data_IF_780966762824
#
_entry.id   IF_780966762824
#
_cell.length_a   1.000
_cell.length_b   1.000
_cell.length_c   1.000
_cell.angle_alpha   90.00
_cell.angle_beta   90.00
_cell.angle_gamma   90.00
#
_symmetry.space_group_name_H-M   'P 1'
#
loop_
_entity.id
_entity.type
_entity.pdbx_description
1 polymer ?
#
# COMPACT_ATOMS: atom_id res chain seq x y z
N UNK A 1 84.01 6.24 -15.65
CA UNK A 1 83.24 6.40 -14.47
C UNK A 1 81.54 6.73 -14.57
N UNK A 2 80.93 5.66 -15.06
CA UNK A 2 79.47 5.74 -15.69
C UNK A 2 78.52 5.27 -14.86
N UNK A 3 77.70 6.12 -14.60
CA UNK A 3 76.83 6.80 -13.36
C UNK A 3 75.71 5.98 -14.36
N UNK A 4 75.09 4.91 -14.60
CA UNK A 4 73.70 4.23 -14.51
C UNK A 4 73.10 4.17 -13.59
N UNK A 5 72.00 5.25 -13.90
CA UNK A 5 70.62 5.26 -13.04
C UNK A 5 69.48 4.54 -13.69
N UNK A 6 69.18 3.34 -13.46
CA UNK A 6 68.03 3.28 -13.37
C UNK A 6 66.30 3.48 -13.69
N UNK A 7 65.75 3.72 -14.38
CA UNK A 7 64.76 4.69 -14.04
C UNK A 7 63.51 3.51 -13.60
N UNK A 8 62.90 3.19 -12.62
CA UNK A 8 61.99 2.45 -12.15
C UNK A 8 60.52 3.25 -12.59
N UNK A 9 60.23 2.62 -13.70
CA UNK A 9 58.27 2.70 -14.32
C UNK A 9 58.18 2.32 -13.22
N UNK A 10 57.14 2.89 -12.61
CA UNK A 10 56.05 2.53 -11.60
C UNK A 10 54.49 2.55 -12.49
N UNK A 11 54.21 0.80 -12.51
CA UNK A 11 52.81 0.53 -13.77
C UNK A 11 52.32 0.42 -12.70
N UNK A 12 51.37 1.54 -11.76
CA UNK A 12 50.00 1.13 -11.34
C UNK A 12 49.29 0.31 -12.18
N UNK A 13 49.05 -1.26 -11.45
CA UNK A 13 47.85 -2.03 -11.52
C UNK A 13 46.80 -1.33 -11.74
N UNK A 14 46.24 -1.37 -13.27
CA UNK A 14 44.89 -0.76 -14.19
C UNK A 14 43.98 -2.13 -13.35
N UNK A 15 43.29 -1.76 -12.46
CA UNK A 15 41.82 -2.15 -11.85
C UNK A 15 40.85 -2.06 -13.05
N UNK A 16 41.29 -3.10 -13.99
CA UNK A 16 40.44 -3.51 -15.12
C UNK A 16 39.04 -3.88 -14.54
N UNK A 17 37.72 -3.31 -14.03
CA UNK A 17 36.61 -3.69 -14.59
C UNK A 17 36.15 -4.49 -14.96
N UNK A 18 35.86 -5.95 -14.75
CA UNK A 18 35.41 -6.81 -15.84
C UNK A 18 33.72 -6.33 -15.92
N UNK A 19 33.47 -6.25 -16.53
CA UNK A 19 31.97 -6.23 -16.46
C UNK A 19 30.91 -7.62 -16.65
N UNK A 20 30.45 -7.69 -15.61
CA UNK A 20 29.66 -9.01 -15.10
C UNK A 20 28.26 -8.72 -15.86
N UNK A 21 28.53 -9.57 -16.86
CA UNK A 21 27.36 -9.62 -17.94
C UNK A 21 26.13 -10.37 -17.52
N UNK A 22 25.35 -9.86 -16.52
CA UNK A 22 24.09 -10.46 -16.12
C UNK A 22 23.46 -11.27 -17.51
N UNK A 23 23.08 -12.23 -17.67
CA UNK A 23 22.30 -12.86 -19.25
C UNK A 23 20.89 -12.04 -18.35
N UNK A 24 20.40 -11.09 -19.56
CA UNK A 24 19.05 -11.11 -20.11
C UNK A 24 18.63 -11.41 -20.77
N UNK A 25 17.53 -13.00 -19.93
CA UNK A 25 16.82 -13.48 -20.46
C UNK A 25 15.84 -13.22 -19.35
N UNK A 26 14.35 -12.68 -19.81
CA UNK A 26 13.36 -12.24 -18.68
C UNK A 26 12.68 -13.46 -18.14
N UNK A 27 12.96 -14.47 -19.52
CA UNK A 27 12.28 -15.65 -18.48
C UNK A 27 13.10 -16.55 -17.29
N UNK A 28 14.14 -17.07 -17.82
CA UNK A 28 15.16 -17.67 -16.59
C UNK A 28 15.29 -16.49 -15.46
N UNK A 29 15.00 -15.50 -15.27
CA UNK A 29 15.10 -14.64 -14.25
C UNK A 29 14.27 -15.61 -12.74
N UNK A 30 12.97 -15.43 -13.61
CA UNK A 30 11.67 -16.08 -12.66
C UNK A 30 12.23 -17.93 -11.85
N UNK A 31 12.67 -18.37 -12.52
CA UNK A 31 13.03 -19.82 -12.31
C UNK A 31 14.62 -20.14 -11.62
N UNK A 32 15.14 -18.97 -11.15
CA UNK A 32 16.58 -18.79 -10.22
C UNK A 32 15.98 -18.64 -8.75
N UNK A 33 15.94 -19.56 -8.15
CA UNK A 33 15.79 -19.48 -6.85
C UNK A 33 16.45 -18.98 -5.81
N UNK A 34 17.67 -18.37 -6.35
CA UNK A 34 18.17 -17.22 -5.90
C UNK A 34 18.09 -15.64 -6.02
N UNK A 35 17.03 -15.64 -6.92
CA UNK A 35 16.63 -14.42 -6.81
C UNK A 35 15.40 -14.40 -6.39
N UNK A 36 15.51 -13.18 -5.89
CA UNK A 36 14.24 -12.77 -4.92
C UNK A 36 13.64 -12.42 -5.25
N UNK A 37 11.98 -12.24 -4.95
CA UNK A 37 10.60 -11.88 -6.17
C UNK A 37 10.25 -10.85 -5.72
N UNK A 38 11.51 -10.04 -4.64
CA UNK A 38 10.90 -9.02 -3.86
C UNK A 38 11.14 -8.00 -4.67
N UNK A 39 10.56 -6.63 -4.77
CA UNK A 39 10.64 -5.57 -5.63
C UNK A 39 11.00 -4.30 -4.50
N UNK A 40 12.04 -3.77 -4.78
CA UNK A 40 12.90 -2.39 -3.74
C UNK A 40 11.66 -1.60 -2.70
N UNK A 41 10.53 -2.04 -3.04
CA UNK A 41 9.45 -2.13 -1.83
C UNK A 41 9.04 -3.01 -0.64
N UNK A 42 9.52 -3.98 -1.26
CA UNK A 42 9.02 -5.55 -0.22
C UNK A 42 8.69 -5.87 -0.89
N UNK A 43 7.41 -5.85 -1.90
CA UNK A 43 6.21 -6.53 -2.58
C UNK A 43 6.73 -7.81 -3.09
N UNK A 44 6.47 -8.68 -3.17
CA UNK A 44 6.32 -9.86 -3.00
C UNK A 44 5.55 -10.54 -3.96
N UNK A 45 5.40 -11.00 -5.13
CA UNK A 45 4.68 -11.39 -6.32
C UNK A 45 4.50 -12.71 -6.16
N UNK A 46 5.29 -13.57 -5.45
CA UNK A 46 4.52 -15.19 -4.85
C UNK A 46 3.77 -15.07 -3.63
N UNK A 47 4.05 -13.83 -3.00
CA UNK A 47 3.18 -13.52 -1.44
C UNK A 47 2.04 -13.36 -2.58
N UNK A 48 2.09 -12.35 -2.88
CA UNK A 48 0.60 -11.57 -3.40
C UNK A 48 -0.14 -13.00 -4.07
N UNK A 49 -0.01 -13.89 -5.00
CA UNK A 49 -0.24 -14.81 -5.24
C UNK A 49 -0.96 -15.92 -4.74
N UNK A 50 -0.14 -16.02 -3.10
CA UNK A 50 -0.73 -16.45 -2.18
C UNK A 50 -2.17 -15.93 -1.50
N UNK A 51 -1.67 -14.82 -1.22
CA UNK A 51 -2.56 -14.02 -0.57
C UNK A 51 -3.86 -13.66 -1.26
N UNK A 52 -3.66 -13.48 -2.92
CA UNK A 52 -5.08 -13.41 -3.44
C UNK A 52 -6.21 -14.82 -3.69
N UNK A 53 -5.49 -15.76 -3.44
CA UNK A 53 -6.28 -17.13 -3.63
C UNK A 53 -6.85 -17.25 -2.09
N UNK A 54 -6.11 -16.64 -1.23
CA UNK A 54 -6.42 -17.47 0.38
C UNK A 54 -7.49 -15.96 0.55
N UNK A 55 -7.38 -14.78 0.13
CA UNK A 55 -8.10 -13.66 0.38
C UNK A 55 -9.72 -13.71 -0.45
N UNK A 56 -9.74 -14.32 -1.76
CA UNK A 56 -10.78 -14.66 -2.61
C UNK A 56 -11.89 -15.11 -1.88
N UNK A 57 -12.06 -15.73 -1.32
CA UNK A 57 -13.38 -15.91 -0.69
C UNK A 57 -14.08 -15.42 0.33
N UNK A 58 -12.58 -14.64 1.31
CA UNK A 58 -13.18 -13.49 2.31
C UNK A 58 -13.75 -12.02 1.30
N UNK A 59 -13.54 -11.84 0.18
CA UNK A 59 -13.49 -10.45 -0.69
C UNK A 59 -15.11 -11.00 -2.11
N UNK A 60 -14.98 -12.44 -2.65
CA UNK A 60 -16.35 -12.78 -3.17
C UNK A 60 -17.62 -12.89 -1.99
N UNK A 61 -17.28 -13.64 -1.02
CA UNK A 61 -18.48 -14.66 -0.09
C UNK A 61 -18.69 -13.63 0.93
N UNK A 62 -17.39 -12.95 2.01
CA UNK A 62 -17.52 -12.61 3.21
C UNK A 62 -18.14 -10.88 2.94
N UNK A 63 -17.23 -10.42 2.44
CA UNK A 63 -17.69 -8.93 1.93
C UNK A 63 -18.49 -8.57 0.98
N UNK A 64 -18.83 -9.41 -0.03
CA UNK A 64 -19.37 -9.58 -1.34
C UNK A 64 -19.21 -8.51 -1.99
N UNK A 65 -18.09 -7.77 -1.93
CA UNK A 65 -17.79 -6.74 -2.90
C UNK A 65 -18.23 -6.79 -4.29
N UNK A 66 -18.78 -5.36 -4.50
CA UNK A 66 -19.42 -4.55 -5.87
C UNK A 66 -18.38 -3.56 -6.07
N UNK A 67 -18.04 -3.67 -7.49
CA UNK A 67 -17.34 -2.09 -7.78
C UNK A 67 -18.79 -1.55 -9.08
N UNK A 68 -18.42 0.11 -8.78
CA UNK A 68 -19.14 0.75 -10.15
C UNK A 68 -18.02 1.57 -10.53
N UNK A 69 -17.84 1.75 -11.86
CA UNK A 69 -16.63 2.72 -12.47
C UNK A 69 -15.30 1.99 -12.27
N UNK A 70 -15.12 0.85 -12.22
CA UNK A 70 -13.90 0.43 -12.52
C UNK A 70 -12.99 0.77 -13.68
N UNK A 71 -13.30 0.75 -14.37
CA UNK A 71 -13.09 1.50 -15.80
C UNK A 71 -12.25 3.30 -15.94
N UNK A 72 -12.47 3.61 -14.96
CA UNK A 72 -12.13 5.04 -14.34
C UNK A 72 -10.61 4.80 -14.42
N UNK A 73 -10.05 3.72 -13.80
CA UNK A 73 -8.81 3.78 -13.31
C UNK A 73 -8.11 3.03 -14.35
N UNK A 74 -6.98 4.03 -14.75
CA UNK A 74 -6.42 4.12 -16.36
C UNK A 74 -5.58 2.72 -16.04
N UNK A 75 -5.11 2.34 -17.42
CA UNK A 75 -4.60 1.07 -17.59
C UNK A 75 -2.74 1.01 -17.82
N UNK A 76 -2.73 2.04 -17.83
CA UNK A 76 -1.42 2.37 -17.91
C UNK A 76 -1.15 4.08 -16.87
N UNK A 77 0.63 3.83 -16.68
CA UNK A 77 0.79 4.88 -16.25
C UNK A 77 0.52 4.85 -14.22
N UNK A 78 0.89 6.49 -13.90
CA UNK A 78 0.51 6.56 -13.00
C UNK A 78 -0.79 6.89 -12.34
N UNK A 79 -1.07 7.03 -11.21
CA UNK A 79 -2.61 7.29 -10.37
C UNK A 79 -2.60 7.35 -8.98
N UNK A 80 -3.26 8.65 -8.12
CA UNK A 80 -3.21 7.99 -6.80
C UNK A 80 -4.77 7.85 -6.60
N UNK A 81 -5.01 7.03 -6.24
CA UNK A 81 -6.19 6.63 -5.65
C UNK A 81 -6.53 7.03 -4.29
N UNK A 82 -7.29 7.76 -4.06
CA UNK A 82 -7.76 8.53 -3.19
C UNK A 82 -9.17 7.77 -2.27
N UNK A 83 -9.31 7.11 -1.05
CA UNK A 83 -10.09 6.76 -0.83
C UNK A 83 -10.34 7.20 0.67
N UNK A 84 -11.82 6.64 1.23
CA UNK A 84 -12.34 7.15 2.61
C UNK A 84 -12.40 6.11 3.36
N UNK A 85 -11.56 6.40 4.85
CA UNK A 85 -11.32 5.36 5.33
C UNK A 85 -11.93 5.01 7.02
N UNK A 86 -12.41 3.31 6.95
CA UNK A 86 -13.42 3.37 8.09
C UNK A 86 -12.98 2.22 8.46
N UNK A 87 -13.68 1.68 9.86
CA UNK A 87 -13.78 0.02 10.50
C UNK A 87 -12.14 0.12 11.12
N UNK A 88 -12.87 0.06 12.65
CA UNK A 88 -11.30 -0.12 13.48
C UNK A 88 -10.20 -0.64 13.07
N UNK A 89 -9.78 -2.01 12.70
CA UNK A 89 -8.89 -2.28 11.44
C UNK A 89 -9.31 -2.31 10.12
N UNK A 90 -8.90 -1.93 9.32
CA UNK A 90 -9.38 -1.49 8.10
C UNK A 90 -8.80 -2.50 6.68
N UNK A 91 -10.33 -3.24 7.02
CA UNK A 91 -10.70 -3.89 5.12
C UNK A 91 -10.54 -3.19 4.38
N UNK A 92 -10.74 -1.73 4.12
CA UNK A 92 -11.21 -1.44 2.93
C UNK A 92 -9.57 -1.75 1.96
N UNK A 93 -8.27 -1.40 2.76
CA UNK A 93 -7.03 -1.29 1.86
C UNK A 93 -6.77 -2.62 0.69
N UNK A 94 -6.75 -3.81 1.78
CA UNK A 94 -7.05 -5.01 1.11
C UNK A 94 -8.01 -5.28 0.14
N UNK A 95 -8.89 -4.54 0.29
CA UNK A 95 -10.60 -5.32 -0.81
C UNK A 95 -10.04 -4.35 -1.90
N UNK A 96 -9.54 -2.78 -1.99
CA UNK A 96 -9.39 -2.08 -2.90
C UNK A 96 -8.08 -2.68 -3.59
N UNK A 97 -7.49 -2.86 -2.99
CA UNK A 97 -5.77 -3.73 -3.87
C UNK A 97 -6.20 -4.75 -4.54
N UNK A 98 -7.08 -5.94 -3.84
CA UNK A 98 -6.93 -7.02 -4.23
C UNK A 98 -8.07 -6.90 -5.05
N UNK A 99 -8.95 -6.35 -5.41
CA UNK A 99 -10.10 -6.05 -6.38
C UNK A 99 -9.30 -5.23 -7.89
N UNK A 100 -8.79 -4.30 -7.18
CA UNK A 100 -7.81 -3.91 -9.14
C UNK A 100 -7.35 -5.05 -9.26
N UNK A 101 -6.47 -5.67 -8.65
CA UNK A 101 -5.37 -6.57 -8.98
C UNK A 101 -5.94 -7.59 -9.56
N UNK A 102 -7.70 -7.85 -9.16
CA UNK A 102 -8.05 -8.82 -9.54
C UNK A 102 -8.69 -8.51 -10.83
N UNK A 103 -9.02 -7.06 -11.02
CA UNK A 103 -10.07 -6.86 -12.54
C UNK A 103 -9.24 -6.18 -13.40
N UNK A 104 -8.33 -5.70 -13.31
CA UNK A 104 -7.28 -5.06 -13.90
C UNK A 104 -6.12 -5.58 -14.46
N UNK A 105 -5.41 -6.09 -13.01
CA UNK A 105 -4.14 -6.83 -13.65
C UNK A 105 -3.11 -6.05 -13.26
N UNK A 106 -3.29 -4.68 -12.51
CA UNK A 106 -2.78 -3.84 -11.94
C UNK A 106 -2.33 -3.95 -10.67
N UNK A 107 -0.77 -3.83 -10.55
CA UNK A 107 -0.34 -3.94 -8.90
C UNK A 107 -1.03 -2.24 -8.45
N UNK A 108 -1.15 -2.38 -6.74
CA UNK A 108 -1.54 -1.45 -6.15
C UNK A 108 -0.24 -1.29 -5.03
N UNK A 109 0.39 0.16 -4.73
CA UNK A 109 0.74 0.10 -3.18
C UNK A 109 -0.04 1.23 -2.79
N UNK A 110 -0.22 0.35 -1.16
CA UNK A 110 -0.62 0.73 -0.22
C UNK A 110 -0.07 2.01 1.13
N UNK A 111 -0.04 3.15 0.86
CA UNK A 111 0.54 3.71 1.61
C UNK A 111 0.11 4.04 3.22
N UNK A 112 1.01 3.31 3.90
CA UNK A 112 0.69 3.40 5.49
C UNK A 112 1.32 4.74 5.98
N UNK A 113 1.30 4.87 7.31
CA UNK A 113 1.79 5.10 8.30
C UNK A 113 2.95 4.15 8.66
N UNK A 114 4.09 4.62 9.28
CA UNK A 114 5.60 4.39 9.49
C UNK A 114 5.16 3.05 10.96
N UNK A 115 4.34 3.45 11.86
CA UNK A 115 3.83 2.76 12.60
C UNK A 115 3.50 1.05 12.76
N UNK A 116 2.60 1.26 11.32
CA UNK A 116 2.49 -0.25 11.19
C UNK A 116 3.61 -1.37 10.70
N UNK A 117 5.11 -0.48 10.04
CA UNK A 117 6.13 -1.19 9.89
C UNK A 117 6.99 -1.85 11.15
N UNK A 118 6.95 -0.96 12.51
CA UNK A 118 7.09 -1.15 13.74
C UNK A 118 6.57 -1.91 14.49
N UNK A 119 5.32 -3.23 13.62
CA UNK A 119 4.73 -4.11 14.56
C UNK A 119 5.10 -5.42 13.77
N UNK A 120 5.81 -6.06 14.56
CA UNK A 120 6.23 -7.82 13.90
C UNK A 120 5.36 -8.44 13.06
N UNK A 121 6.05 -9.34 12.44
CA UNK A 121 4.31 -9.69 11.17
C UNK A 121 4.05 -8.78 10.59
N UNK A 122 3.18 -8.29 11.01
CA UNK A 122 2.79 -6.89 10.61
C UNK A 122 3.00 -6.24 9.40
N UNK A 123 4.34 -5.96 10.02
CA UNK A 123 5.31 -4.92 9.31
C UNK A 123 5.66 -5.65 7.81
N UNK A 124 5.84 -6.59 7.97
CA UNK A 124 6.25 -7.77 6.62
C UNK A 124 5.47 -7.99 5.73
N UNK A 125 4.22 -8.61 6.40
CA UNK A 125 3.21 -8.87 5.41
C UNK A 125 2.37 -7.97 4.75
N UNK A 126 2.28 -6.73 5.74
CA UNK A 126 2.04 -5.56 4.50
C UNK A 126 3.15 -5.23 3.89
N UNK A 127 4.00 -4.92 3.97
CA UNK A 127 5.10 -5.23 2.99
C UNK A 127 5.43 -6.16 1.74
N UNK A 128 4.80 -7.42 2.14
CA UNK A 128 4.68 -8.32 1.12
C UNK A 128 3.76 -8.41 0.39
N UNK A 129 2.69 -7.05 1.01
CA UNK A 129 1.28 -7.19 0.37
C UNK A 129 1.27 -5.94 -0.66
N UNK A 130 2.46 -5.15 -0.61
CA UNK A 130 2.31 -4.05 -1.46
C UNK A 130 2.23 -2.79 -0.43
N UNK A 131 2.74 -3.01 0.42
CA UNK A 131 2.69 -1.54 1.86
C UNK A 131 3.84 -1.20 1.75
N UNK A 132 3.81 0.26 1.13
CA UNK A 132 4.75 1.30 1.75
C UNK A 132 4.90 2.90 2.85
N UNK A 133 5.73 3.18 3.22
CA UNK A 133 5.82 3.91 4.20
C UNK A 133 5.29 5.30 3.17
N UNK A 134 3.93 6.13 4.46
CA UNK A 134 3.77 7.43 3.48
C UNK A 134 4.39 8.55 4.03
N UNK A 135 5.28 8.34 3.19
CA UNK A 135 6.68 9.83 2.24
C UNK A 135 6.34 10.05 1.17
N UNK A 136 6.04 11.46 1.32
CA UNK A 136 6.07 12.33 -0.04
C UNK A 136 7.27 11.85 -1.43
N UNK A 137 8.31 11.66 -0.68
CA UNK A 137 9.29 11.10 -1.41
C UNK A 137 8.80 9.73 -2.04
N UNK A 138 8.25 8.59 -1.85
CA UNK A 138 8.36 7.51 -1.99
C UNK A 138 6.70 7.29 -2.77
N UNK A 139 5.78 8.22 -2.50
CA UNK A 139 4.72 8.28 -3.19
C UNK A 139 4.92 8.92 -4.85
N UNK A 140 6.20 9.92 -4.79
CA UNK A 140 6.50 10.43 -5.89
C UNK A 140 7.25 9.31 -6.81
N UNK A 141 8.22 8.72 -6.12
CA UNK A 141 8.97 7.53 -7.31
C UNK A 141 7.93 6.93 -7.51
N UNK A 142 6.73 6.09 -7.22
CA UNK A 142 5.64 5.08 -7.17
C UNK A 142 4.99 5.74 -8.24
N UNK A 143 4.75 6.80 -8.42
CA UNK A 143 3.43 7.38 -9.65
C UNK A 143 4.21 7.93 -10.57
N UNK A 144 5.39 8.53 -10.30
CA UNK A 144 6.22 9.45 -11.55
C UNK A 144 7.28 8.43 -11.86
N UNK A 145 7.94 8.17 -11.58
CA UNK A 145 9.36 7.09 -11.84
C UNK A 145 8.81 5.72 -12.79
N UNK A 146 7.96 5.21 -11.99
CA UNK A 146 7.58 3.50 -11.68
C UNK A 146 6.37 3.65 -12.45
N UNK A 147 5.31 4.66 -12.79
CA UNK A 147 4.42 4.22 -13.26
C UNK A 147 2.52 3.48 -12.52
N UNK A 148 3.22 3.76 -11.36
CA UNK A 148 2.30 2.76 -10.69
C UNK A 148 1.30 3.66 -9.46
N UNK A 149 0.12 2.49 -9.18
CA UNK A 149 -1.11 2.60 -8.50
C UNK A 149 -0.93 3.04 -7.31
N UNK A 150 -1.24 4.11 -6.84
CA UNK A 150 -0.96 4.27 -5.27
C UNK A 150 -2.15 4.76 -4.71
N UNK A 151 -2.61 4.06 -3.24
CA UNK A 151 -3.81 3.71 -2.52
C UNK A 151 -3.43 4.80 -1.34
N UNK A 152 -3.79 6.15 -1.02
CA UNK A 152 -4.11 6.71 0.44
C UNK A 152 -5.02 7.00 0.60
N UNK A 153 -5.14 6.97 2.12
CA UNK A 153 -6.39 7.44 2.86
C UNK A 153 -6.30 8.50 3.58
N UNK A 154 -5.99 9.92 3.64
CA UNK A 154 -6.28 11.07 3.27
C UNK A 154 -6.64 11.53 5.19
N UNK A 155 -8.14 10.76 5.65
CA UNK A 155 -8.28 10.39 6.83
C UNK A 155 -7.35 10.49 7.93
N UNK A 156 -6.35 9.29 7.55
CA UNK A 156 -5.11 8.54 8.37
C UNK A 156 -6.15 8.50 9.59
N UNK A 157 -5.89 8.15 10.55
CA UNK A 157 -6.03 7.61 11.74
C UNK A 157 -7.69 7.56 12.15
N UNK A 158 -7.69 9.05 11.53
CA UNK A 158 -9.17 9.40 12.57
C UNK A 158 -10.75 9.05 11.71
N UNK A 159 -10.05 7.95 10.89
CA UNK A 159 -11.44 7.27 9.54
C UNK A 159 -11.69 6.42 10.20
N UNK A 160 -10.76 5.37 10.55
CA UNK A 160 -10.86 4.29 11.05
C UNK A 160 -11.17 4.32 12.83
N UNK A 161 -10.78 5.36 13.53
CA UNK A 161 -11.50 5.51 14.88
C UNK A 161 -12.49 6.22 15.28
N UNK A 162 -13.44 6.44 13.97
CA UNK A 162 -14.55 6.79 13.88
C UNK A 162 -15.72 5.82 15.15
N UNK A 163 -16.34 6.80 16.11
CA UNK A 163 -17.43 5.86 16.26
C UNK A 163 -18.71 5.68 15.11
N UNK A 164 -19.35 4.29 15.22
CA UNK A 164 -19.91 3.90 14.76
C UNK A 164 -21.42 4.75 14.51
N UNK A 165 -22.01 5.84 15.41
CA UNK A 165 -22.96 6.66 15.42
C UNK A 165 -22.39 7.66 14.47
N UNK A 166 -21.37 7.67 14.14
CA UNK A 166 -20.49 8.86 13.00
C UNK A 166 -20.28 8.44 12.04
N UNK A 167 -20.77 6.85 11.48
CA UNK A 167 -20.88 6.45 10.38
C UNK A 167 -21.20 7.03 9.05
N UNK A 168 -21.05 6.85 7.76
CA UNK A 168 -21.46 7.21 6.74
C UNK A 168 -20.79 9.00 6.40
N UNK A 169 -20.25 9.51 7.47
CA UNK A 169 -19.45 10.85 7.60
C UNK A 169 -17.69 10.78 7.17
N UNK A 170 -17.67 11.29 6.36
CA UNK A 170 -16.34 11.85 5.99
C UNK A 170 -15.80 12.87 7.29
N UNK A 171 -14.47 12.34 7.49
CA UNK A 171 -13.65 13.24 8.79
C UNK A 171 -12.89 13.88 7.33
N UNK A 172 -12.31 15.30 7.93
CA UNK A 172 -11.54 16.14 7.30
C UNK A 172 -10.08 15.63 6.80
N UNK A 173 -9.89 15.44 5.48
CA UNK A 173 -8.46 14.84 4.92
C UNK A 173 -7.78 16.29 5.33
N UNK A 174 -6.64 15.58 6.24
CA UNK A 174 -5.98 16.80 7.48
C UNK A 174 -5.07 17.50 6.35
N UNK A 175 -4.47 16.94 5.68
CA UNK A 175 -3.34 17.83 5.01
C UNK A 175 -3.77 17.76 3.37
N UNK A 176 -3.61 18.78 2.43
CA UNK A 176 -3.79 19.04 1.02
C UNK A 176 -2.05 18.40 0.40
N UNK A 177 -1.37 17.45 1.08
CA UNK A 177 -0.29 16.73 0.93
C UNK A 177 -0.09 15.82 -0.45
N UNK A 178 -1.30 14.70 -0.58
CA UNK A 178 -1.99 14.12 -1.19
C UNK A 178 -1.91 14.89 -3.11
N UNK A 179 -2.44 16.02 -2.65
CA UNK A 179 -2.97 16.88 -3.81
C UNK A 179 -1.61 17.07 -4.47
N UNK A 180 -1.13 18.03 -3.78
CA UNK A 180 0.70 18.38 -3.86
C UNK A 180 1.01 16.97 -4.56
N UNK A 181 1.17 15.70 -3.81
CA UNK A 181 2.04 14.88 -4.98
C UNK A 181 1.74 14.50 -5.83
N UNK A 182 0.14 14.59 -6.45
CA UNK A 182 -0.40 13.88 -7.51
C UNK A 182 -0.01 15.25 -8.60
N UNK A 183 0.08 16.73 -8.20
CA UNK A 183 0.42 17.38 -8.98
C UNK A 183 1.49 17.80 -9.23
N UNK A 184 2.66 17.37 -9.00
CA UNK A 184 4.11 17.35 -8.48
C UNK A 184 4.66 15.99 -9.94
N UNK A 185 3.66 15.10 -9.40
CA UNK A 185 4.06 13.73 -10.01
C UNK A 185 3.35 13.56 -11.59
N UNK A 186 2.39 14.41 -11.90
CA UNK A 186 1.42 14.92 -13.23
C UNK A 186 0.79 13.90 -13.28
N UNK A 187 0.37 13.20 -12.47
CA UNK A 187 -0.40 12.37 -12.04
C UNK A 187 -1.93 12.57 -11.88
N UNK A 188 -3.82 11.70 -12.37
CA UNK A 188 -4.34 11.70 -11.75
C UNK A 188 -4.74 11.52 -10.47
N UNK A 189 -5.69 12.39 -10.03
CA UNK A 189 -6.65 11.74 -8.31
C UNK A 189 -7.80 11.04 -8.75
N UNK A 190 -7.44 9.86 -8.49
CA UNK A 190 -8.86 8.73 -8.92
C UNK A 190 -9.48 8.41 -7.22
N UNK A 191 -10.61 9.34 -6.88
CA UNK A 191 -11.18 9.21 -5.67
C UNK A 191 -11.86 7.74 -5.83
N UNK A 192 -12.05 6.96 -4.77
CA UNK A 192 -12.67 5.69 -4.53
C UNK A 192 -13.68 6.36 -3.09
N UNK A 193 -15.22 6.08 -3.51
CA UNK A 193 -16.35 6.16 -2.64
C UNK A 193 -16.12 4.60 -1.88
N UNK A 194 -15.87 4.33 -0.98
CA UNK A 194 -15.87 2.67 0.26
C UNK A 194 -17.33 3.18 1.16
N UNK A 195 -18.33 2.08 1.18
CA UNK A 195 -19.04 1.62 2.02
C UNK A 195 -19.32 0.60 2.79
N UNK A 196 -19.59 -0.01 4.01
CA UNK A 196 -19.27 -1.21 4.58
C UNK A 196 -18.33 -1.91 4.96
N UNK A 197 -16.88 -1.23 5.39
CA UNK A 197 -16.15 -1.22 5.83
C UNK A 197 -16.55 -1.07 7.61
N UNK A 198 -17.09 0.25 7.87
CA UNK A 198 -17.91 0.52 9.21
C UNK A 198 -18.91 -0.33 9.65
N UNK A 199 -19.37 -1.51 8.94
CA UNK A 199 -20.39 -2.52 9.42
C UNK A 199 -19.26 -3.71 9.54
N UNK A 200 -18.31 -3.76 8.66
CA UNK A 200 -17.34 -5.24 9.06
C UNK A 200 -16.72 -5.05 10.63
N UNK A 201 -16.20 -3.91 10.74
CA UNK A 201 -15.53 -3.41 12.28
C UNK A 201 -16.20 -2.25 12.76
N UNK A 202 -17.19 -2.25 13.36
CA UNK A 202 -18.00 -0.88 14.12
C UNK A 202 -17.15 -0.84 15.59
N UNK A 203 -16.83 0.36 15.32
CA UNK A 203 -16.31 0.96 16.91
C UNK A 203 -17.12 1.40 17.00
N UNK A 204 -17.87 0.96 18.58
CA UNK A 204 -18.44 1.19 19.69
C UNK A 204 -17.87 2.85 20.36
N UNK A 205 -17.00 2.44 21.02
CA UNK A 205 -15.93 3.74 21.91
C UNK A 205 -14.43 3.48 21.34
N UNK A 206 -13.65 4.56 22.31
CA UNK A 206 -12.30 3.93 22.38
C UNK A 206 -11.59 3.91 23.79
N UNK A 207 -10.71 3.66 23.91
CA UNK A 207 -9.80 3.43 25.54
C UNK A 207 -8.90 4.00 25.30
N UNK A 208 -8.45 5.79 25.97
CA UNK A 208 -7.29 6.46 25.29
C UNK A 208 -6.53 5.69 26.35
N UNK A 209 -6.62 5.91 27.59
CA UNK A 209 -5.44 5.24 28.07
C UNK A 209 -4.95 3.78 27.87
N UNK A 210 -5.59 2.72 27.39
CA UNK A 210 -5.61 1.84 26.61
C UNK A 210 -4.39 1.95 25.56
N UNK A 211 -4.70 3.05 24.81
CA UNK A 211 -3.93 2.91 23.78
C UNK A 211 -2.30 3.66 23.78
N UNK A 212 -2.50 4.64 24.86
CA UNK A 212 -1.45 5.18 25.25
C UNK A 212 -0.62 4.42 26.22
N UNK A 213 -0.82 2.97 27.27
CA UNK A 213 -0.47 2.00 27.62
C UNK A 213 0.20 1.07 26.53
N UNK A 214 -0.69 1.41 25.23
CA UNK A 214 0.14 0.32 24.52
C UNK A 214 1.29 0.78 23.29
N UNK A 215 1.11 2.14 23.41
CA UNK A 215 1.77 2.75 22.77
C UNK A 215 0.72 3.12 21.31
N UNK A 216 -0.16 2.39 20.85
CA UNK A 216 -1.41 2.98 20.23
C UNK A 216 -1.75 3.78 19.42
N UNK A 217 -2.04 4.50 18.41
CA UNK A 217 -2.86 5.71 17.82
C UNK A 217 -4.09 5.62 18.58
N UNK A 218 -4.93 4.73 18.61
CA UNK A 218 -6.13 4.57 19.13
C UNK A 218 -6.36 2.74 19.85
N UNK A 219 -6.69 2.87 20.73
CA UNK A 219 -7.55 1.35 21.08
C UNK A 219 -9.16 1.64 20.82
N UNK A 220 -9.57 0.75 19.75
CA UNK A 220 -11.24 0.86 19.70
C UNK A 220 -11.72 -0.67 20.33
N UNK A 221 -12.86 -0.17 20.59
CA UNK A 221 -13.93 -1.37 21.35
C UNK A 221 -14.89 -1.37 20.58
N UNK A 222 -14.67 -2.33 19.67
CA UNK A 222 -16.22 -2.62 18.91
C UNK A 222 -16.80 -4.29 18.71
N UNK A 223 -17.79 -3.93 18.39
CA UNK A 223 -18.60 -4.97 18.04
C UNK A 223 -18.29 -6.46 18.28
N UNK A 224 -17.64 -6.41 17.07
CA UNK A 224 -16.49 -7.76 17.27
C UNK A 224 -15.73 -7.99 18.21
N UNK A 225 -15.53 -7.05 19.24
CA UNK A 225 -14.36 -7.18 20.25
C UNK A 225 -15.49 -8.12 21.29
N UNK A 226 -16.35 -7.18 21.65
CA UNK A 226 -17.11 -7.82 22.64
C UNK A 226 -18.00 -9.09 21.89
N UNK A 227 -18.10 -9.44 20.90
CA UNK A 227 -18.86 -10.56 20.09
C UNK A 227 -17.96 -12.09 20.35
N UNK A 228 -16.39 -11.56 20.09
CA UNK A 228 -15.76 -12.74 19.37
C UNK A 228 -14.45 -12.57 20.93
N UNK A 229 -14.29 -11.70 21.89
CA UNK A 229 -12.95 -11.34 22.32
C UNK A 229 -12.05 -11.28 22.16
N UNK A 230 -11.30 -11.10 22.55
CA UNK A 230 -9.91 -10.62 21.56
C UNK A 230 -9.43 -11.14 20.09
N UNK A 231 -10.39 -12.53 19.54
CA UNK A 231 -10.18 -12.83 18.33
C UNK A 231 -10.75 -11.88 17.07
N UNK A 232 -11.73 -11.08 17.61
CA UNK A 232 -13.50 -9.82 17.17
C UNK A 232 -12.09 -8.84 16.79
N UNK A 233 -10.71 -8.98 17.42
CA UNK A 233 -9.87 -7.82 17.00
C UNK A 233 -9.39 -8.30 15.23
N UNK A 234 -9.47 -9.69 14.82
CA UNK A 234 -8.82 -9.97 13.75
C UNK A 234 -10.02 -10.18 12.30
N UNK A 235 -11.27 -10.67 13.35
CA UNK A 235 -12.46 -11.58 12.83
C UNK A 235 -13.44 -10.19 12.19
N UNK A 236 -13.64 -9.52 10.34
CA UNK A 236 -14.45 -8.62 10.54
C UNK A 236 -15.87 -9.20 10.72
N UNK A 237 -16.80 -8.70 10.89
CA UNK A 237 -18.17 -9.04 10.56
C UNK A 237 -17.93 -9.36 8.93
N UNK A 238 -19.40 -10.06 8.42
CA UNK A 238 -19.63 -10.00 6.95
C UNK A 238 -20.60 -8.83 6.58
N UNK A 239 -20.03 -8.02 5.80
CA UNK A 239 -19.99 -6.84 5.24
C UNK A 239 -20.61 -6.69 3.75
N UNK A 240 -21.36 -5.82 3.47
CA UNK A 240 -21.34 -5.76 1.92
C UNK A 240 -20.51 -4.20 1.43
N UNK A 241 -19.26 -4.69 0.75
CA UNK A 241 -18.71 -3.86 0.61
C UNK A 241 -19.38 -3.26 -0.97
N UNK A 242 -18.97 -1.86 -1.04
CA UNK A 242 -19.66 -0.98 -2.24
C UNK A 242 -18.41 -0.21 -2.65
N UNK A 243 -17.63 -0.25 -3.66
CA UNK A 243 -16.64 0.61 -4.02
C UNK A 243 -17.29 1.50 -5.44
N UNK A 244 -17.23 2.78 -5.31
CA UNK A 244 -17.74 3.56 -6.50
C UNK A 244 -16.38 4.89 -6.82
N UNK A 245 -15.69 4.22 -7.88
CA UNK A 245 -14.66 4.72 -8.55
C UNK A 245 -15.60 6.03 -8.62
N UNK A 246 -15.00 7.35 -8.72
CA UNK A 246 -15.32 8.65 -9.35
C UNK A 246 -14.41 9.44 -10.59
N UNK A 247 -15.00 10.18 -11.39
CA UNK A 247 -14.26 10.76 -11.99
C UNK A 247 -13.02 11.25 -11.71
N UNK A 248 -11.86 11.03 -12.21
CA UNK A 248 -10.66 11.16 -12.21
C UNK A 248 -10.71 12.89 -12.34
N UNK A 249 -9.62 13.63 -10.96
CA UNK A 249 -9.27 14.58 -11.22
C UNK A 249 -7.82 15.01 -11.68
N UNK A 250 -7.77 16.00 -13.06
CA UNK A 250 -6.57 15.92 -13.37
C UNK A 250 -6.18 17.07 -13.11
N UNK A 251 -4.76 17.82 -12.99
CA UNK A 251 -4.25 18.77 -13.00
C UNK A 251 -3.61 19.40 -14.87
N UNK A 252 -4.47 20.59 -14.88
CA UNK A 252 -3.49 21.58 -15.93
C UNK A 252 -2.10 21.72 -15.10
N UNK A 253 -0.85 20.70 -14.89
CA UNK A 253 0.34 21.61 -14.59
C UNK A 253 0.88 22.42 -15.70
N UNK A 254 1.27 23.36 -15.93
CA UNK A 254 2.09 23.88 -17.17
C UNK A 254 3.69 23.74 -16.95
#
# INVERSE_FOLDING_TARGET
VTDRRAARTDEKPSTAVVPIRVPCGRDDALEDPRLSDVDEWGRSERFRALARSLYEPVYSKWFRVRWEGLEKIPDEGGALLVANHAGAIPSDAPVIMHGIEKELGRPVYGLADYFFRTIPVVGTLWARGGGVSARPANAYRLLREQGQLVLDFPEGTKGPSKSFTDRYQLRRFGRGGFVEIAMRAGVPIIPIAVTGSEEAMPVLFRLPAVAKLLGLPYFPVTANLLALGPLGLLVPFPAKFTLRVLDPVSFDVP
#
